data_IF_223905744728
#
_entry.id   IF_223905744728
#
_cell.length_a   1.000
_cell.length_b   1.000
_cell.length_c   1.000
_cell.angle_alpha   90.00
_cell.angle_beta   90.00
_cell.angle_gamma   90.00
#
_symmetry.space_group_name_H-M   'P 1'
#
loop_
_entity.id
_entity.type
_entity.pdbx_description
1 polymer ?
#
# COMPACT_ATOMS: atom_id res chain seq x y z
N UNK A 1 14.13 -3.03 10.32
CA UNK A 1 15.04 -4.69 10.16
C UNK A 1 14.54 -5.22 11.15
N UNK A 2 16.10 -4.88 11.88
CA UNK A 2 17.17 -5.46 12.85
C UNK A 2 16.63 -6.03 14.51
N UNK A 3 16.01 -4.89 14.65
CA UNK A 3 15.16 -4.83 15.94
C UNK A 3 13.69 -5.25 15.75
N UNK A 4 13.13 -5.86 14.62
CA UNK A 4 11.88 -6.18 14.29
C UNK A 4 11.98 -7.50 14.38
N UNK A 5 10.98 -8.14 15.60
CA UNK A 5 10.77 -9.85 15.82
C UNK A 5 10.12 -10.21 14.38
N UNK A 6 10.75 -11.23 14.08
CA UNK A 6 9.77 -12.00 13.26
C UNK A 6 8.78 -12.42 12.94
N UNK A 7 7.87 -12.57 14.35
CA UNK A 7 6.01 -12.58 14.48
C UNK A 7 5.60 -11.33 14.19
N UNK A 8 6.47 -10.23 14.71
CA UNK A 8 6.06 -8.38 13.85
C UNK A 8 6.17 -8.58 12.49
N UNK A 9 6.87 -9.40 11.84
CA UNK A 9 7.07 -9.30 10.41
C UNK A 9 5.83 -10.17 10.09
N UNK A 10 5.65 -11.73 10.15
CA UNK A 10 4.46 -12.77 10.23
C UNK A 10 3.21 -11.68 10.07
N UNK A 11 3.12 -11.18 11.40
CA UNK A 11 1.53 -10.51 11.67
C UNK A 11 1.29 -9.13 10.49
N UNK A 12 2.40 -8.91 10.34
CA UNK A 12 1.85 -7.55 9.14
C UNK A 12 1.28 -8.44 7.79
N UNK A 13 2.10 -9.33 7.47
CA UNK A 13 1.84 -9.76 6.45
C UNK A 13 0.46 -10.80 6.71
N UNK A 14 0.67 -11.51 7.33
CA UNK A 14 -1.22 -12.21 7.91
C UNK A 14 -2.10 -10.99 7.43
N UNK A 15 -2.21 -9.83 8.54
CA UNK A 15 -2.81 -8.63 7.92
C UNK A 15 -3.10 -8.08 6.75
N UNK A 16 -1.82 -7.70 6.09
CA UNK A 16 -2.08 -6.99 5.05
C UNK A 16 -2.11 -7.83 3.59
N UNK A 17 -1.61 -9.02 3.96
CA UNK A 17 -1.19 -9.76 2.57
C UNK A 17 -2.49 -10.83 2.68
N UNK A 18 -1.82 -11.72 3.60
CA UNK A 18 -3.40 -13.13 3.73
C UNK A 18 -4.52 -12.75 4.14
N UNK A 19 -4.94 -11.83 4.72
CA UNK A 19 -5.85 -11.25 4.99
C UNK A 19 -7.04 -10.96 3.75
N UNK A 20 -6.49 -10.08 2.51
CA UNK A 20 -6.80 -9.61 1.65
C UNK A 20 -6.71 -11.09 0.45
N UNK A 21 -5.97 -12.02 -0.16
CA UNK A 21 -5.82 -13.28 -0.15
C UNK A 21 -7.11 -14.27 0.17
N UNK A 22 -7.19 -14.07 1.19
CA UNK A 22 -8.43 -14.83 1.70
C UNK A 22 -9.31 -14.50 1.04
N UNK A 23 -9.73 -12.97 0.99
CA UNK A 23 -11.10 -12.69 1.12
C UNK A 23 -11.09 -12.85 -0.87
N UNK A 24 -9.97 -12.79 -1.62
CA UNK A 24 -10.31 -12.89 -2.88
C UNK A 24 -10.38 -14.38 -3.25
N UNK A 25 -9.89 -15.68 -2.26
CA UNK A 25 -10.00 -16.73 -2.79
C UNK A 25 -11.74 -17.02 -2.22
N UNK A 26 -12.00 -16.48 -1.16
CA UNK A 26 -13.75 -16.75 -1.11
C UNK A 26 -14.77 -15.58 -2.54
N UNK A 27 -14.19 -15.17 -2.94
CA UNK A 27 -15.23 -13.98 -3.58
C UNK A 27 -14.88 -14.40 -5.01
N UNK A 28 -14.13 -15.10 -5.47
CA UNK A 28 -13.69 -15.28 -6.57
C UNK A 28 -14.55 -16.08 -7.57
N UNK A 29 -14.53 -17.68 -6.45
CA UNK A 29 -16.10 -18.82 -6.87
C UNK A 29 -17.27 -17.71 -7.38
N UNK A 30 -17.91 -17.14 -6.56
CA UNK A 30 -19.33 -16.10 -6.35
C UNK A 30 -19.31 -15.41 -8.13
N UNK A 31 -18.25 -14.73 -7.53
CA UNK A 31 -18.21 -13.14 -9.00
C UNK A 31 -17.72 -14.28 -10.10
N UNK A 32 -17.35 -14.99 -10.68
CA UNK A 32 -17.69 -15.95 -11.62
C UNK A 32 -18.70 -16.68 -11.60
N UNK A 33 -19.65 -17.07 -10.68
CA UNK A 33 -20.69 -18.21 -10.88
C UNK A 33 -22.07 -16.66 -11.33
N UNK A 34 -22.19 -15.55 -10.82
CA UNK A 34 -22.67 -14.22 -11.16
C UNK A 34 -22.00 -13.36 -12.36
N UNK A 35 -21.37 -14.41 -13.43
CA UNK A 35 -21.09 -13.37 -14.29
C UNK A 35 -19.71 -12.34 -14.51
N UNK A 36 -19.21 -11.89 -13.37
CA UNK A 36 -18.38 -11.18 -12.99
C UNK A 36 -18.48 -10.17 -12.25
N UNK A 37 -17.22 -9.06 -11.64
CA UNK A 37 -17.53 -8.32 -10.53
C UNK A 37 -16.09 -7.63 -10.61
N UNK A 38 -15.73 -6.70 -9.99
CA UNK A 38 -14.52 -5.53 -9.17
C UNK A 38 -13.92 -6.18 -8.23
N UNK A 39 -13.18 -6.63 -7.76
CA UNK A 39 -12.28 -6.40 -7.06
C UNK A 39 -11.20 -5.66 -6.88
N UNK A 40 -11.09 -4.73 -6.17
CA UNK A 40 -10.25 -3.31 -5.56
C UNK A 40 -9.73 -3.24 -4.37
N UNK A 41 -8.06 -3.98 -4.37
CA UNK A 41 -7.59 -4.19 -2.87
C UNK A 41 -6.74 -2.42 -2.48
N UNK A 42 -6.84 -2.78 -1.82
CA UNK A 42 -6.60 -1.14 -0.91
C UNK A 42 -4.59 -1.66 -0.50
N UNK A 43 -3.94 -0.97 -1.50
CA UNK A 43 -2.61 -0.85 -1.75
C UNK A 43 -1.61 0.38 -0.75
N UNK A 44 -0.95 0.57 -1.06
CA UNK A 44 -0.26 2.12 -1.09
C UNK A 44 0.71 2.77 -1.88
N UNK A 45 0.86 4.18 -2.01
CA UNK A 45 2.09 4.39 -2.33
C UNK A 45 2.93 3.66 -2.16
N UNK A 46 3.45 3.06 -0.82
CA UNK A 46 4.64 2.60 -0.04
C UNK A 46 5.17 1.34 -1.01
N UNK A 47 4.18 0.45 -1.60
CA UNK A 47 4.33 -0.12 -2.55
C UNK A 47 5.23 -0.37 -3.86
N UNK A 48 5.28 1.05 -4.24
CA UNK A 48 6.50 1.56 -5.31
C UNK A 48 7.51 2.42 -4.87
N UNK A 49 7.03 2.97 -3.36
CA UNK A 49 8.13 3.95 -3.23
C UNK A 49 8.45 3.49 -1.32
N UNK A 50 9.52 2.38 -1.29
CA UNK A 50 9.75 1.80 0.03
C UNK A 50 10.32 2.72 0.81
N UNK A 51 9.54 2.90 2.02
CA UNK A 51 9.80 3.67 2.91
C UNK A 51 10.76 3.06 4.04
N UNK A 52 12.06 3.91 4.08
CA UNK A 52 13.04 3.59 5.49
C UNK A 52 12.21 3.33 6.74
N UNK A 53 13.03 2.44 7.46
CA UNK A 53 11.93 1.98 8.53
C UNK A 53 10.58 1.66 8.59
N UNK A 54 10.20 1.52 7.36
CA UNK A 54 8.33 0.54 6.94
C UNK A 54 8.83 -0.52 6.29
N UNK A 55 10.21 -0.70 6.04
CA UNK A 55 10.03 -2.14 5.35
C UNK A 55 9.46 -3.42 4.81
N UNK A 56 8.82 -3.84 5.93
CA UNK A 56 7.35 -4.88 5.87
C UNK A 56 6.74 -4.59 5.30
N UNK A 57 6.19 -3.36 6.45
CA UNK A 57 4.57 -2.73 5.63
C UNK A 57 4.48 -2.34 3.95
N UNK A 58 5.89 -1.76 3.63
CA UNK A 58 6.48 -1.73 2.27
C UNK A 58 6.19 -2.87 1.11
N UNK A 59 6.65 -4.12 2.12
CA UNK A 59 6.79 -5.31 0.89
C UNK A 59 5.53 -5.67 1.21
N UNK A 60 4.58 -5.74 2.53
CA UNK A 60 3.22 -6.32 1.91
C UNK A 60 2.07 -5.56 1.36
N UNK A 61 2.90 -4.38 1.13
CA UNK A 61 1.46 -3.80 -0.02
C UNK A 61 1.88 -3.94 -1.73
N UNK A 62 3.57 -3.51 -1.73
CA UNK A 62 3.89 -4.25 -2.56
C UNK A 62 3.77 -6.10 -3.41
N UNK A 63 3.75 -6.67 -2.42
CA UNK A 63 3.16 -8.04 -2.63
C UNK A 63 1.52 -8.08 -3.12
N UNK A 64 0.73 -7.23 -2.57
CA UNK A 64 -0.47 -7.05 -2.92
C UNK A 64 -0.95 -6.04 -3.90
N UNK A 65 0.00 -5.41 -4.63
CA UNK A 65 -0.04 -4.73 -5.81
C UNK A 65 0.42 -5.48 -7.12
N UNK A 66 1.53 -6.69 -6.94
CA UNK A 66 2.03 -7.54 -7.36
C UNK A 66 0.58 -8.52 -7.72
N UNK A 67 0.21 -9.09 -6.65
CA UNK A 67 -1.08 -10.39 -6.51
C UNK A 67 -2.18 -9.57 -7.69
N UNK A 68 -2.11 -8.48 -7.12
CA UNK A 68 -3.91 -7.74 -7.86
C UNK A 68 -3.61 -7.29 -9.62
N UNK A 69 -2.16 -7.35 -9.84
CA UNK A 69 -1.95 -7.16 -11.22
C UNK A 69 -1.31 -8.30 -12.17
N UNK A 70 -1.34 -9.44 -11.00
CA UNK A 70 -1.43 -10.50 -12.13
C UNK A 70 -2.83 -11.69 -12.13
N UNK A 71 -3.75 -11.15 -10.93
CA UNK A 71 -4.96 -11.76 -10.91
C UNK A 71 -5.71 -10.75 -11.72
N UNK A 72 -5.39 -9.70 -12.49
CA UNK A 72 -6.27 -8.92 -13.64
C UNK A 72 -6.36 -9.67 -14.87
N UNK A 73 -4.86 -10.44 -15.20
CA UNK A 73 -4.95 -11.21 -16.36
C UNK A 73 -5.64 -12.69 -16.10
N UNK A 74 -5.57 -13.46 -15.04
CA UNK A 74 -6.11 -14.84 -14.83
C UNK A 74 -7.35 -14.53 -14.43
N UNK A 75 -8.06 -13.59 -14.44
CA UNK A 75 -9.87 -13.63 -13.87
C UNK A 75 -10.20 -12.57 -14.96
N UNK A 76 -9.73 -11.82 -15.85
CA UNK A 76 -9.85 -11.13 -17.26
C UNK A 76 -11.56 -12.13 -17.88
N UNK A 77 -10.84 -13.71 -18.39
CA UNK A 77 -11.91 -14.17 -18.80
C UNK A 77 -13.07 -14.87 -18.10
N UNK A 78 -13.29 -14.50 -16.38
CA UNK A 78 -14.62 -14.63 -16.59
C UNK A 78 -14.96 -13.05 -16.01
N UNK A 79 -14.75 -11.90 -16.40
CA UNK A 79 -15.40 -10.59 -16.13
C UNK A 79 -15.37 -9.99 -15.33
N UNK A 80 -14.37 -10.72 -14.38
CA UNK A 80 -13.67 -10.65 -13.18
C UNK A 80 -12.84 -9.37 -13.56
N UNK A 81 -12.91 -8.09 -13.04
CA UNK A 81 -11.81 -6.93 -12.76
C UNK A 81 -10.97 -6.80 -11.73
N UNK A 82 -9.78 -6.51 -11.62
CA UNK A 82 -8.94 -6.52 -10.63
C UNK A 82 -8.53 -5.24 -10.81
N UNK A 83 -8.18 -4.31 -9.63
CA UNK A 83 -7.11 -3.13 -9.39
C UNK A 83 -6.91 -2.69 -8.36
N UNK A 84 -5.71 -2.06 -8.19
CA UNK A 84 -5.34 -1.19 -7.26
C UNK A 84 -5.11 -0.16 -6.77
N UNK A 85 -5.82 0.15 -5.59
CA UNK A 85 -5.56 1.45 -5.48
C UNK A 85 -4.35 1.88 -4.28
N UNK A 86 -3.38 3.14 -4.95
CA UNK A 86 -2.56 3.38 -3.74
C UNK A 86 -2.70 4.43 -2.86
N UNK A 87 -3.57 4.40 -2.16
CA UNK A 87 -3.31 5.63 -0.91
C UNK A 87 -1.83 6.13 -0.85
N UNK A 88 -1.70 7.37 -0.62
CA UNK A 88 -0.23 8.00 0.18
C UNK A 88 -1.15 8.42 2.02
N UNK A 89 -0.70 9.36 2.07
CA UNK A 89 -1.12 9.78 3.66
C UNK A 89 -3.05 9.94 3.51
N UNK A 90 -3.61 9.31 4.61
CA UNK A 90 -4.47 9.62 4.59
C UNK A 90 -4.89 9.63 6.13
N UNK A 91 -5.79 10.42 6.52
CA UNK A 91 -5.90 10.57 8.10
C UNK A 91 -7.31 9.42 8.28
N UNK A 92 -6.61 8.99 9.25
CA UNK A 92 -7.17 7.75 9.79
C UNK A 92 -6.58 7.34 11.11
N UNK A 93 -7.60 6.46 11.83
CA UNK A 93 -6.69 5.62 13.32
C UNK A 93 -5.52 4.79 12.70
N UNK A 94 -5.21 4.67 11.61
CA UNK A 94 -3.78 3.74 11.08
C UNK A 94 -2.56 4.80 11.94
N UNK A 95 -2.41 5.82 12.20
CA UNK A 95 -1.06 6.35 12.71
C UNK A 95 -1.11 6.32 14.75
N UNK A 96 -2.25 5.93 15.56
CA UNK A 96 -2.60 5.38 16.26
C UNK A 96 -2.21 4.38 16.85
N UNK A 97 -3.14 3.29 15.75
CA UNK A 97 -2.86 1.50 15.58
C UNK A 97 -1.62 1.25 15.76
N UNK A 98 -0.35 1.76 14.84
CA UNK A 98 0.71 1.60 14.52
C UNK A 98 1.69 1.27 15.72
N UNK A 99 2.04 0.07 16.05
CA UNK A 99 2.77 -0.76 16.94
C UNK A 99 4.70 -0.27 16.83
N UNK A 100 4.94 0.44 17.39
CA UNK A 100 6.40 1.24 17.58
C UNK A 100 6.85 -0.11 18.31
N UNK A 101 8.00 -0.80 18.12
CA UNK A 101 9.15 -1.20 18.42
C UNK A 101 10.20 -0.72 19.34
N UNK A 102 10.00 -0.70 20.33
CA UNK A 102 11.60 -0.13 21.45
C UNK A 102 12.78 -0.21 20.01
N UNK A 103 13.67 0.54 20.06
CA UNK A 103 14.70 0.86 19.26
C UNK A 103 15.47 0.84 20.00
N UNK A 104 16.47 0.20 20.57
CA UNK A 104 17.29 0.08 21.73
C UNK A 104 18.61 -0.05 21.26
N UNK A 105 19.17 -0.22 19.61
CA UNK A 105 20.04 -0.26 19.28
C UNK A 105 20.75 1.21 18.87
N UNK A 106 21.61 1.37 19.37
CA UNK A 106 22.56 2.98 19.53
C UNK A 106 22.93 2.99 17.79
N UNK A 107 23.20 2.51 17.23
CA UNK A 107 23.54 2.28 15.72
C UNK A 107 22.85 3.32 15.39
N UNK A 108 21.44 3.30 15.29
CA UNK A 108 20.46 3.75 14.80
C UNK A 108 20.14 5.30 15.06
N UNK A 109 20.83 5.57 16.41
CA UNK A 109 20.48 6.56 17.17
C UNK A 109 19.07 7.29 17.23
N UNK A 110 18.77 8.82 16.88
CA UNK A 110 17.49 9.24 17.17
C UNK A 110 16.46 8.74 15.41
N UNK A 111 17.39 8.44 14.32
CA UNK A 111 16.73 8.23 13.04
C UNK A 111 15.29 7.42 13.11
N UNK A 112 15.21 6.46 13.70
CA UNK A 112 14.06 5.94 13.84
C UNK A 112 12.75 6.65 14.09
N UNK A 113 13.60 7.36 15.75
CA UNK A 113 11.85 8.07 15.75
C UNK A 113 11.89 9.33 15.30
N UNK A 114 12.50 10.27 14.24
CA UNK A 114 12.18 11.17 13.35
C UNK A 114 11.57 10.66 12.19
N UNK A 115 11.86 9.18 11.61
CA UNK A 115 11.41 9.18 10.32
C UNK A 115 9.80 8.65 10.69
N UNK A 116 9.38 7.76 12.01
CA UNK A 116 8.03 7.62 12.47
C UNK A 116 7.37 9.36 13.03
N UNK A 117 8.01 10.11 13.35
CA UNK A 117 7.69 11.93 13.56
C UNK A 117 6.96 12.27 12.10
N UNK A 118 7.82 12.00 11.35
CA UNK A 118 7.60 12.62 10.03
C UNK A 118 6.19 12.16 9.39
N UNK A 119 6.72 10.58 9.34
CA UNK A 119 5.51 9.92 9.06
C UNK A 119 3.80 9.94 9.43
N UNK A 120 4.26 10.37 10.93
CA UNK A 120 2.71 10.30 11.55
C UNK A 120 2.38 11.40 11.12
N UNK A 121 3.18 13.24 10.80
CA UNK A 121 2.94 14.35 10.82
C UNK A 121 2.06 14.03 9.49
N UNK A 122 2.68 13.30 8.29
CA UNK A 122 2.17 13.53 7.13
C UNK A 122 0.72 12.98 7.10
N UNK A 123 0.69 11.68 8.02
CA UNK A 123 -0.24 10.88 7.79
C UNK A 123 -1.76 12.14 8.80
N UNK A 124 -1.33 12.42 9.42
CA UNK A 124 -2.09 13.85 10.46
C UNK A 124 -2.29 14.71 9.45
N UNK A 125 -1.80 15.20 8.75
CA UNK A 125 -2.24 15.78 7.44
C UNK A 125 -2.56 15.61 6.03
N UNK A 126 -2.71 13.91 5.93
CA UNK A 126 -3.02 13.54 4.78
C UNK A 126 -4.70 13.98 4.72
N UNK A 127 -5.06 12.86 3.28
CA UNK A 127 -6.18 13.16 2.41
C UNK A 127 -7.49 12.31 3.58
N UNK A 128 -8.11 13.14 3.66
CA UNK A 128 -9.75 12.54 4.27
C UNK A 128 -10.22 10.82 3.47
N UNK A 129 -10.21 10.20 4.70
CA UNK A 129 -10.66 8.84 4.32
C UNK A 129 -11.99 8.54 3.19
N UNK A 130 -12.56 9.95 3.41
CA UNK A 130 -13.63 10.47 2.26
C UNK A 130 -13.11 10.02 0.74
N UNK A 131 -12.41 10.56 0.19
CA UNK A 131 -11.43 10.96 -0.70
C UNK A 131 -11.06 9.53 -1.37
N UNK A 132 -10.68 8.78 -0.55
CA UNK A 132 -9.97 7.29 -1.12
C UNK A 132 -11.52 6.30 -1.45
N UNK A 133 -12.34 6.54 -0.68
CA UNK A 133 -14.05 5.85 -0.63
C UNK A 133 -14.62 6.15 -2.26
N UNK A 134 -14.35 7.77 -2.60
CA UNK A 134 -14.86 7.87 -3.80
C UNK A 134 -14.14 7.53 -4.92
N UNK A 135 -12.87 7.34 -4.69
CA UNK A 135 -12.10 6.49 -5.82
C UNK A 135 -12.41 5.55 -5.84
N UNK A 136 -12.10 4.94 -4.99
CA UNK A 136 -13.06 3.32 -4.97
C UNK A 136 -14.86 3.16 -5.60
N UNK A 137 -15.41 4.16 -4.96
CA UNK A 137 -17.22 3.96 -5.84
C UNK A 137 -16.52 4.02 -7.56
N UNK A 138 -16.21 4.97 -7.79
CA UNK A 138 -15.51 5.15 -9.30
C UNK A 138 -15.61 4.00 -10.24
N UNK A 139 -14.28 3.23 -8.97
CA UNK A 139 -13.77 2.18 -9.79
C UNK A 139 -14.63 1.14 -9.75
N UNK A 140 -15.36 0.68 -9.07
CA UNK A 140 -16.52 -0.49 -8.81
C UNK A 140 -17.60 -0.35 -9.84
N UNK A 141 -17.83 1.05 -9.99
CA UNK A 141 -18.93 1.21 -11.40
C UNK A 141 -18.02 1.68 -12.66
N UNK A 142 -17.05 1.68 -12.88
CA UNK A 142 -15.66 1.68 -14.33
C UNK A 142 -15.56 0.31 -14.76
N UNK A 143 -16.55 0.41 -16.10
CA UNK A 143 -16.51 -0.33 -17.13
C UNK A 143 -15.09 -1.27 -17.33
N UNK A 144 -13.85 -0.79 -17.38
CA UNK A 144 -12.88 -0.91 -17.81
C UNK A 144 -11.36 -0.16 -16.50
N UNK A 145 -11.75 -0.51 -15.15
CA UNK A 145 -10.82 0.47 -14.69
C UNK A 145 -9.11 0.47 -14.48
N UNK A 146 -8.65 1.36 -14.28
CA UNK A 146 -6.87 1.02 -14.73
C UNK A 146 -6.67 0.27 -13.77
N UNK A 147 -5.07 -0.64 -13.96
CA UNK A 147 -4.51 -1.91 -12.93
C UNK A 147 -4.24 -1.17 -11.65
N UNK A 148 -3.99 0.02 -11.28
CA UNK A 148 -3.34 0.92 -10.52
C UNK A 148 -3.40 2.16 -10.30
N UNK A 149 -4.17 2.70 -9.11
CA UNK A 149 -4.87 4.19 -9.21
C UNK A 149 -3.54 4.84 -8.17
N UNK A 150 -3.52 6.02 -8.10
CA UNK A 150 -2.99 6.62 -7.01
C UNK A 150 -4.05 7.35 -6.13
N UNK A 151 -4.06 7.44 -4.81
CA UNK A 151 -5.04 7.98 -3.94
C UNK A 151 -4.96 9.48 -3.94
N UNK A 152 -4.97 9.94 -4.74
CA UNK A 152 -4.65 11.44 -4.66
C UNK A 152 -3.52 12.41 -5.95
N UNK A 153 -3.75 13.69 -6.17
CA UNK A 153 -2.77 14.11 -7.27
C UNK A 153 -1.44 14.33 -7.10
N UNK A 154 -1.25 14.56 -5.58
CA UNK A 154 0.31 14.85 -5.42
C UNK A 154 1.22 13.15 -5.27
N UNK A 155 0.31 12.08 -5.09
CA UNK A 155 0.83 11.12 -5.12
C UNK A 155 1.31 10.34 -6.60
N UNK A 156 0.01 10.58 -7.65
CA UNK A 156 -0.13 10.35 -8.60
C UNK A 156 1.01 10.83 -9.38
N UNK A 157 1.69 12.45 -9.08
CA UNK A 157 2.77 12.79 -9.67
C UNK A 157 4.03 11.94 -9.00
N UNK A 158 4.33 11.73 -7.67
CA UNK A 158 5.05 10.79 -7.36
C UNK A 158 5.35 9.55 -7.93
N UNK A 159 4.51 8.86 -8.51
CA UNK A 159 4.01 7.45 -8.73
C UNK A 159 4.65 7.54 -9.88
N UNK A 160 4.32 8.91 -10.89
CA UNK A 160 5.10 9.11 -12.30
C UNK A 160 6.63 9.43 -12.57
N UNK A 161 7.10 10.32 -11.78
CA UNK A 161 8.28 10.02 -11.40
C UNK A 161 8.85 9.10 -10.64
N UNK A 162 8.87 8.41 -10.10
CA UNK A 162 9.03 6.96 -9.88
C UNK A 162 9.72 6.63 -11.08
N UNK A 163 9.04 6.14 -11.91
CA UNK A 163 8.75 5.61 -13.19
C UNK A 163 9.60 6.03 -14.18
N UNK A 164 10.19 6.99 -13.67
CA UNK A 164 11.13 8.14 -14.89
C UNK A 164 12.93 8.60 -14.45
N UNK A 165 12.64 8.38 -13.24
CA UNK A 165 14.01 9.02 -12.09
C UNK A 165 14.90 7.63 -11.97
N UNK A 166 16.03 7.82 -12.29
CA UNK A 166 16.62 6.82 -11.74
C UNK A 166 16.67 6.08 -10.10
N UNK A 167 16.74 4.49 -10.02
CA UNK A 167 16.24 4.41 -8.60
C UNK A 167 17.45 4.75 -7.68
N UNK A 168 18.44 5.14 -7.53
CA UNK A 168 19.29 5.32 -7.06
C UNK A 168 19.15 6.79 -6.66
N UNK A 169 18.53 8.04 -7.11
CA UNK A 169 17.90 9.27 -7.16
C UNK A 169 16.31 8.82 -6.53
N UNK A 170 15.89 8.15 -6.18
CA UNK A 170 14.55 8.57 -5.63
C UNK A 170 14.83 7.68 -4.33
N UNK A 171 15.94 6.65 -4.19
CA UNK A 171 16.29 6.25 -3.17
C UNK A 171 16.89 6.91 -1.80
N UNK A 172 17.98 7.72 -2.89
CA UNK A 172 18.45 9.08 -1.87
C UNK A 172 17.71 10.23 -1.36
N UNK A 173 16.42 10.25 -2.62
CA UNK A 173 15.65 11.33 -2.19
C UNK A 173 14.64 10.64 -0.74
N UNK A 174 14.08 9.79 -0.79
CA UNK A 174 13.77 8.98 0.01
C UNK A 174 13.97 8.44 1.65
N UNK A 175 15.46 8.77 1.82
CA UNK A 175 16.24 8.51 2.70
C UNK A 175 16.37 10.01 3.19
N UNK A 176 16.89 10.99 2.59
CA UNK A 176 16.38 12.28 3.05
C UNK A 176 15.30 12.62 3.47
N UNK A 177 13.81 12.20 3.39
CA UNK A 177 12.79 12.68 3.44
C UNK A 177 12.45 11.79 4.92
N UNK A 178 13.27 10.43 4.87
CA UNK A 178 12.21 9.15 6.45
C UNK A 178 13.30 8.92 6.84
N UNK A 179 14.93 9.21 6.92
CA UNK A 179 15.87 8.46 7.41
C UNK A 179 17.24 9.70 7.64
#
# INVERSE_FOLDING_TARGET
>A
VEDTEISDAHAIFELNFFGALNMIKEVVPVMRECGGGTIINISSVAAELAIPFQSFYSATKAALSSLSSALRGELAPFGIKVCAILPGDVKTDFTSSRRKNACDNSAYGDRVTRSVAVMEKDERNGLPPRAIARIAVKLASHKNPPVKVAGGRKYALFLFLNRILPARLVSYILAKMYA
#
